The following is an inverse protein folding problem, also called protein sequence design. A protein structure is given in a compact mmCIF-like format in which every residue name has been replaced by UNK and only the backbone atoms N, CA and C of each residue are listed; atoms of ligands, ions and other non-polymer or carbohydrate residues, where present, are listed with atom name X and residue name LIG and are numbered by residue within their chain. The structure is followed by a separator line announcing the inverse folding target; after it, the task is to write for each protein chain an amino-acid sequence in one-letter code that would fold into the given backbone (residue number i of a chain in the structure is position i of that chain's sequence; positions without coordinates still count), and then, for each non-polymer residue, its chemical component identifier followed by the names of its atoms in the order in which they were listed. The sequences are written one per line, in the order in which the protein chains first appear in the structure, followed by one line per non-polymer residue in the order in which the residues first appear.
data_IF_212747840483
#
_entry.id   IF_212747840483
#
_cell.length_a   1.000
_cell.length_b   1.000
_cell.length_c   1.000
_cell.angle_alpha   90.00
_cell.angle_beta   90.00
_cell.angle_gamma   90.00
#
_symmetry.space_group_name_H-M   'P 1'
#
loop_
_entity.id
_entity.type
_entity.pdbx_description
1 polymer ?
#
# COMPACT_ATOMS: atom_id res chain seq x y z
N UNK A 1 12.05 3.74 -14.64
CA UNK A 1 13.01 3.93 -14.91
C UNK A 1 13.40 4.37 -13.08
N UNK A 2 14.50 4.16 -12.76
CA UNK A 2 15.00 4.16 -11.12
C UNK A 2 15.39 5.79 -11.08
N UNK A 3 14.49 6.42 -10.07
CA UNK A 3 14.95 8.04 -9.63
C UNK A 3 16.71 8.15 -9.36
N UNK A 4 17.25 8.98 -10.14
CA UNK A 4 18.38 9.31 -9.33
C UNK A 4 18.21 9.47 -7.85
N UNK A 5 19.69 8.79 -7.29
CA UNK A 5 19.14 9.27 -5.59
C UNK A 5 19.14 10.62 -5.22
N UNK A 6 19.01 11.27 -4.56
CA UNK A 6 19.15 12.32 -4.26
C UNK A 6 18.98 12.36 -2.54
N UNK A 7 20.40 13.72 -2.79
CA UNK A 7 20.82 13.65 -1.25
C UNK A 7 20.60 14.70 -0.44
N UNK A 8 19.88 14.20 1.39
CA UNK A 8 19.56 14.83 2.16
C UNK A 8 20.12 15.32 3.03
N UNK A 9 20.43 16.59 3.72
CA UNK A 9 21.58 16.96 4.64
C UNK A 9 20.33 17.56 5.79
N UNK A 10 20.66 17.00 6.76
CA UNK A 10 20.09 18.24 8.03
C UNK A 10 21.81 18.57 8.88
N UNK A 11 21.06 19.74 9.78
CA UNK A 11 22.51 20.67 10.44
C UNK A 11 22.20 19.80 11.81
N UNK A 12 23.04 20.23 12.54
CA UNK A 12 22.82 20.00 14.43
C UNK A 12 22.52 21.26 15.10
N UNK A 13 21.43 21.59 15.21
CA UNK A 13 21.51 22.87 15.82
C UNK A 13 22.42 23.27 17.68
N UNK A 14 22.70 21.90 17.77
CA UNK A 14 23.43 22.02 19.51
C UNK A 14 24.66 21.57 18.58
N UNK A 15 24.88 21.33 17.44
CA UNK A 15 26.84 21.57 16.88
C UNK A 15 27.16 21.22 15.26
N UNK A 16 27.27 22.54 14.84
CA UNK A 16 27.45 22.83 13.51
C UNK A 16 28.02 22.39 12.72
N UNK A 17 29.27 21.84 13.50
CA UNK A 17 30.27 21.11 12.70
C UNK A 17 29.57 19.74 12.11
N UNK A 18 28.82 19.12 12.67
CA UNK A 18 28.12 17.64 12.62
C UNK A 18 26.95 17.85 11.88
N UNK A 19 27.70 17.32 10.24
CA UNK A 19 26.40 17.54 9.67
C UNK A 19 26.08 15.78 9.37
N UNK A 20 25.00 15.83 9.06
CA UNK A 20 24.59 14.09 8.91
C UNK A 20 23.63 14.22 7.13
N UNK A 21 24.00 13.33 6.80
CA UNK A 21 23.60 13.18 4.67
C UNK A 21 22.96 12.01 4.77
N UNK A 22 22.02 11.96 4.70
CA UNK A 22 20.92 10.71 3.79
C UNK A 22 20.85 10.62 1.83
N UNK A 23 20.76 9.29 1.50
CA UNK A 23 20.37 9.70 0.47
C UNK A 23 19.29 8.50 -0.09
N UNK A 24 18.00 9.06 -0.65
CA UNK A 24 16.57 9.14 -0.97
C UNK A 24 16.42 8.21 -2.24
N UNK A 25 15.28 7.93 -2.72
CA UNK A 25 14.65 8.14 -4.23
C UNK A 25 14.28 9.44 -4.18
N UNK A 26 13.87 9.58 -3.41
CA UNK A 26 12.94 11.49 -3.85
C UNK A 26 13.55 12.21 -2.80
N UNK A 27 13.37 13.21 -2.38
CA UNK A 27 13.46 14.09 -1.40
C UNK A 27 12.83 15.68 -1.52
N UNK A 28 11.61 15.96 -0.90
CA UNK A 28 10.92 16.94 -1.07
C UNK A 28 10.95 18.01 0.01
N UNK A 29 10.97 19.33 -0.78
CA UNK A 29 10.41 20.61 0.07
C UNK A 29 9.79 21.63 0.13
N UNK A 30 8.63 21.03 1.29
CA UNK A 30 7.94 21.93 1.10
C UNK A 30 7.19 23.24 2.36
N UNK A 31 8.47 23.55 3.23
CA UNK A 31 8.21 24.62 4.25
C UNK A 31 8.02 25.97 3.63
N UNK A 32 8.90 26.42 2.68
CA UNK A 32 8.66 28.18 2.67
C UNK A 32 7.85 28.66 1.77
N UNK A 33 7.57 28.85 0.28
CA UNK A 33 6.67 29.30 -0.12
C UNK A 33 6.26 28.55 -1.37
N UNK A 34 5.08 28.45 -2.39
CA UNK A 34 5.06 27.96 -3.73
C UNK A 34 6.01 28.76 -4.57
N UNK A 35 6.26 29.64 -4.52
CA UNK A 35 7.45 30.79 -5.14
C UNK A 35 8.33 30.09 -5.30
N UNK A 36 9.19 29.75 -4.03
CA UNK A 36 10.63 28.68 -4.25
C UNK A 36 10.64 27.42 -5.27
N UNK A 37 11.63 27.99 -5.49
CA UNK A 37 11.87 26.88 -6.81
C UNK A 37 12.27 25.14 -6.25
N UNK A 38 12.35 25.08 -5.30
CA UNK A 38 12.28 23.87 -4.50
C UNK A 38 11.26 23.69 -3.74
N UNK A 39 10.17 24.05 -3.71
CA UNK A 39 8.54 23.72 -3.47
C UNK A 39 8.16 22.50 -4.17
N UNK A 40 8.08 22.12 -3.49
CA UNK A 40 7.15 20.56 -3.48
C UNK A 40 5.90 20.35 -3.34
N UNK A 41 4.92 20.80 -4.55
CA UNK A 41 3.20 20.54 -3.74
C UNK A 41 3.02 19.12 -3.80
N UNK A 42 1.60 19.06 -3.43
CA UNK A 42 0.75 17.50 -3.73
C UNK A 42 0.91 16.92 -4.80
N UNK A 43 0.82 17.42 -5.80
CA UNK A 43 0.64 17.32 -7.32
C UNK A 43 2.19 16.73 -7.58
N UNK A 44 3.33 17.09 -7.51
CA UNK A 44 4.64 17.08 -7.49
C UNK A 44 4.59 14.82 -6.99
N UNK A 45 4.52 15.39 -5.42
CA UNK A 45 4.68 13.95 -4.77
C UNK A 45 3.46 12.92 -5.59
N UNK A 46 2.29 13.13 -5.57
CA UNK A 46 1.48 12.42 -6.31
C UNK A 46 2.04 12.01 -7.66
N UNK A 47 2.82 12.72 -8.57
CA UNK A 47 3.52 12.58 -9.40
C UNK A 47 4.69 11.21 -9.37
N UNK A 48 5.12 11.34 -8.44
CA UNK A 48 6.52 10.81 -8.59
C UNK A 48 6.34 9.33 -7.66
N UNK A 49 5.26 9.40 -7.03
CA UNK A 49 4.91 8.28 -5.84
C UNK A 49 3.84 7.85 -6.48
N UNK A 50 2.47 8.50 -6.42
CA UNK A 50 1.27 7.64 -6.68
C UNK A 50 0.81 7.48 -7.80
N UNK A 51 1.35 7.76 -8.92
CA UNK A 51 1.06 7.46 -10.57
C UNK A 51 1.78 6.40 -10.43
N UNK A 52 3.20 5.79 -10.19
CA UNK A 52 4.26 4.43 -10.53
C UNK A 52 2.99 3.34 -9.34
N UNK A 53 2.65 3.78 -8.44
CA UNK A 53 1.98 2.75 -7.71
C UNK A 53 0.98 2.08 -8.23
N UNK A 54 -0.09 2.98 -8.79
CA UNK A 54 -1.04 3.17 -9.20
C UNK A 54 -0.81 2.04 -10.14
N UNK A 55 -0.21 2.26 -11.22
CA UNK A 55 0.34 1.56 -12.46
C UNK A 55 0.82 0.08 -11.82
N UNK A 56 1.64 -0.22 -10.82
CA UNK A 56 1.74 -1.58 -10.16
C UNK A 56 0.47 -2.17 -9.75
N UNK A 57 -0.98 -1.18 -9.58
CA UNK A 57 -1.78 -2.23 -9.49
C UNK A 57 -2.44 -2.42 -10.06
N UNK A 58 -2.21 -1.56 -10.95
CA UNK A 58 -3.14 -1.98 -12.90
C UNK A 58 -1.90 -3.25 -13.60
N UNK A 59 -0.83 -3.47 -13.06
CA UNK A 59 -0.36 -4.92 -13.54
C UNK A 59 -0.44 -5.66 -12.77
N UNK A 60 -1.01 -5.78 -11.77
CA UNK A 60 -1.71 -7.02 -10.77
C UNK A 60 -0.87 -7.02 -9.34
N UNK A 61 0.21 -6.16 -9.33
CA UNK A 61 1.11 -6.43 -7.90
C UNK A 61 0.28 -5.88 -6.43
N UNK A 62 0.34 -6.08 -5.42
CA UNK A 62 0.26 -5.15 -4.35
C UNK A 62 0.61 -4.12 -3.81
N UNK A 63 -0.06 -3.63 -3.63
CA UNK A 63 0.80 -1.86 -3.27
C UNK A 63 0.64 -1.75 -2.18
N UNK A 64 1.56 -0.93 -1.29
CA UNK A 64 1.43 -0.22 -0.28
C UNK A 64 2.49 0.93 -0.38
N UNK A 65 1.40 2.29 0.39
CA UNK A 65 2.22 3.72 0.70
C UNK A 65 2.07 3.79 2.19
N UNK A 66 2.80 3.94 2.83
CA UNK A 66 3.23 4.56 4.01
C UNK A 66 3.48 5.67 4.77
N UNK A 67 3.18 6.65 5.24
CA UNK A 67 3.75 7.70 5.80
C UNK A 67 3.95 7.69 7.10
N UNK A 68 5.31 8.19 7.61
CA UNK A 68 5.82 7.70 8.83
C UNK A 68 6.71 9.12 9.40
N UNK A 69 7.13 9.60 10.42
CA UNK A 69 7.08 10.72 11.38
C UNK A 69 6.66 11.38 12.56
N UNK A 70 6.85 12.18 13.36
CA UNK A 70 6.47 12.45 14.43
C UNK A 70 4.91 13.45 14.03
N UNK A 71 4.33 13.51 15.24
CA UNK A 71 3.11 14.72 15.06
C UNK A 71 3.41 15.84 14.56
N UNK A 72 2.67 16.01 13.72
CA UNK A 72 2.77 17.60 13.25
C UNK A 72 4.05 17.68 12.37
N UNK A 73 4.48 16.21 11.60
CA UNK A 73 5.48 16.40 10.62
C UNK A 73 4.94 16.41 9.24
N UNK A 74 3.59 16.08 8.82
CA UNK A 74 3.11 16.48 7.76
C UNK A 74 2.47 15.00 6.73
N UNK A 75 2.47 13.63 7.96
CA UNK A 75 1.55 12.51 7.63
C UNK A 75 0.25 12.30 6.73
N UNK A 76 -0.81 12.88 7.50
CA UNK A 76 -1.85 12.44 7.45
C UNK A 76 -1.95 13.78 6.42
N UNK A 77 -1.07 14.93 5.82
CA UNK A 77 -1.12 16.43 5.25
C UNK A 77 -0.56 15.20 3.54
N UNK A 78 0.34 14.43 3.60
CA UNK A 78 0.54 13.60 2.33
C UNK A 78 -0.42 12.82 2.08
N UNK A 79 -1.41 12.15 2.62
CA UNK A 79 -1.83 10.94 3.04
C UNK A 79 -3.42 11.19 1.91
N UNK A 80 -4.22 12.45 3.19
CA UNK A 80 -5.48 12.72 2.75
C UNK A 80 -5.45 14.39 2.40
N UNK A 81 -4.55 15.43 2.70
CA UNK A 81 -4.52 16.64 2.08
C UNK A 81 -5.54 17.32 3.01
N UNK A 82 -5.97 18.34 2.29
CA UNK A 82 -7.16 19.42 2.67
C UNK A 82 -7.38 19.07 1.98
N UNK A 83 -8.94 18.37 1.98
CA UNK A 83 -9.86 18.04 0.95
C UNK A 83 -10.93 19.55 0.46
N UNK A 84 -10.61 20.10 1.81
CA UNK A 84 -11.35 21.62 1.37
C UNK A 84 -10.88 22.54 1.11
N UNK A 85 -9.56 22.65 0.34
CA UNK A 85 -8.52 23.49 -0.47
C UNK A 85 -8.27 22.94 -2.02
N UNK A 86 -8.52 23.49 -3.20
CA UNK A 86 -7.61 23.58 -4.12
C UNK A 86 -6.51 22.96 -4.10
N UNK A 87 -6.36 21.82 -4.83
CA UNK A 87 -4.43 21.73 -5.01
C UNK A 87 -3.93 21.25 -3.61
N UNK A 88 -4.59 20.50 -2.53
CA UNK A 88 -4.23 19.95 -1.62
C UNK A 88 -4.40 18.78 -1.36
N UNK A 89 -5.20 18.16 -1.90
CA UNK A 89 -5.41 16.70 -2.09
C UNK A 89 -4.22 15.78 -1.71
N UNK A 90 -4.49 14.70 -0.80
CA UNK A 90 -3.62 13.83 -0.59
C UNK A 90 -2.97 12.78 -1.32
N UNK A 91 -2.08 11.67 -1.48
CA UNK A 91 -2.02 10.66 -2.43
C UNK A 91 -3.42 9.56 -2.59
N UNK A 92 -4.45 9.71 -1.31
CA UNK A 92 -5.68 8.69 -1.35
C UNK A 92 -6.34 9.30 -1.92
N UNK A 93 -6.61 10.43 -2.00
CA UNK A 93 -7.91 11.21 -2.54
C UNK A 93 -7.70 11.12 -4.13
N UNK A 94 -5.86 11.48 -4.81
CA UNK A 94 -5.86 11.78 -5.94
C UNK A 94 -5.85 10.53 -6.46
N UNK A 95 -4.81 9.56 -5.92
CA UNK A 95 -4.91 7.95 -6.81
C UNK A 95 -6.37 7.27 -6.66
N UNK A 96 -7.63 7.75 -6.10
CA UNK A 96 -8.93 7.57 -5.97
C UNK A 96 -9.68 7.75 -7.62
N UNK A 97 -9.31 9.44 -7.59
CA UNK A 97 -9.71 9.64 -8.97
C UNK A 97 -9.10 9.34 -9.94
N UNK A 98 -7.62 9.05 -9.49
CA UNK A 98 -6.82 8.61 -11.27
C UNK A 98 -7.47 6.90 -11.26
N UNK A 99 -7.78 6.41 -10.39
CA UNK A 99 -8.29 4.58 -10.71
C UNK A 99 -9.43 5.24 -11.69
N UNK A 100 -10.48 5.89 -11.36
CA UNK A 100 -11.51 5.62 -11.58
C UNK A 100 -11.51 7.11 -12.90
N UNK A 101 -10.49 7.45 -13.12
CA UNK A 101 -10.50 8.35 -14.43
C UNK A 101 -10.04 6.98 -15.78
N UNK A 102 -9.12 6.41 -14.77
CA UNK A 102 -8.43 5.36 -16.02
C UNK A 102 -9.66 4.17 -15.91
N UNK A 103 -10.24 4.08 -15.66
CA UNK A 103 -11.43 3.15 -15.76
C UNK A 103 -12.37 3.70 -16.43
N UNK A 104 -12.68 4.72 -16.95
CA UNK A 104 -13.47 5.43 -17.84
C UNK A 104 -13.29 5.40 -19.06
N UNK A 105 -11.44 5.62 -19.17
CA UNK A 105 -11.06 5.28 -20.38
C UNK A 105 -10.43 3.96 -21.04
N UNK A 106 -10.43 3.09 -20.24
CA UNK A 106 -10.22 1.57 -20.39
C UNK A 106 -11.68 0.76 -20.95
N UNK A 107 -12.84 1.67 -20.34
CA UNK A 107 -14.35 1.12 -20.71
C UNK A 107 -14.89 0.96 -22.35
N UNK A 108 -13.75 1.54 -23.28
CA UNK A 108 -14.25 1.35 -24.83
C UNK A 108 -13.34 0.02 -24.75
N UNK A 109 -13.12 -0.68 -24.09
CA UNK A 109 -12.48 -2.26 -24.29
C UNK A 109 -14.01 -3.32 -23.87
N UNK A 110 -14.79 -3.61 -24.51
CA UNK A 110 -15.93 -4.66 -23.78
C UNK A 110 -15.62 -5.78 -23.30
N UNK A 111 -14.57 -6.26 -23.95
CA UNK A 111 -13.17 -7.75 -23.06
C UNK A 111 -13.04 -7.76 -21.87
N UNK A 112 -13.10 -5.98 -21.11
CA UNK A 112 -12.64 -5.72 -19.86
C UNK A 112 -13.61 -5.62 -19.01
N UNK A 113 -13.77 -5.66 -17.49
CA UNK A 113 -14.73 -5.63 -16.35
C UNK A 113 -13.63 -5.57 -15.31
N UNK A 114 -13.74 -3.84 -14.60
CA UNK A 114 -13.10 -3.92 -13.36
C UNK A 114 -14.28 -3.79 -12.21
N UNK A 115 -13.61 -4.35 -10.82
CA UNK A 115 -14.54 -4.16 -9.90
C UNK A 115 -13.74 -3.21 -8.61
N UNK A 116 -14.00 -2.82 -7.90
CA UNK A 116 -13.46 -1.96 -6.42
C UNK A 116 -14.25 -1.83 -5.42
N UNK A 117 -13.64 -2.72 -4.42
CA UNK A 117 -14.24 -2.34 -2.74
C UNK A 117 -13.28 -1.45 -2.11
N UNK A 118 -13.54 -1.06 -1.08
CA UNK A 118 -12.35 -0.44 -0.42
C UNK A 118 -13.35 -0.41 1.06
N UNK A 119 -12.08 -0.51 1.91
CA UNK A 119 -12.30 -0.70 3.51
C UNK A 119 -11.54 0.26 4.40
N UNK A 120 -11.80 0.84 5.56
CA UNK A 120 -11.08 1.89 6.75
C UNK A 120 -10.87 1.30 7.47
N UNK A 121 -9.93 1.16 8.31
CA UNK A 121 -9.93 0.94 9.62
C UNK A 121 -8.99 1.71 10.44
N UNK A 122 -9.51 2.20 11.53
CA UNK A 122 -8.30 2.20 12.57
C UNK A 122 -7.30 1.10 13.66
N UNK A 123 -5.99 1.59 14.07
CA UNK A 123 -5.73 0.70 15.00
C UNK A 123 -4.93 1.49 15.91
N UNK A 124 -6.10 1.46 17.47
CA UNK A 124 -5.23 2.44 18.38
C UNK A 124 -5.21 1.24 19.47
N UNK A 125 -4.11 1.57 20.23
CA UNK A 125 -3.70 0.53 21.60
C UNK A 125 -3.73 -1.22 21.16
N UNK A 126 -3.54 -1.31 20.30
CA UNK A 126 -3.60 -2.53 19.64
C UNK A 126 -4.65 -3.58 19.26
N UNK A 127 -6.14 -2.43 19.01
CA UNK A 127 -7.39 -2.63 18.59
C UNK A 127 -7.56 -2.41 17.39
N UNK A 128 -8.50 -3.65 16.82
CA UNK A 128 -9.16 -3.04 15.37
C UNK A 128 -10.34 -2.14 15.15
N UNK A 129 -10.79 -1.10 14.83
CA UNK A 129 -12.04 -0.62 14.80
C UNK A 129 -12.46 -0.80 13.16
N UNK A 130 -13.45 -0.57 12.43
CA UNK A 130 -14.04 -0.24 11.64
C UNK A 130 -14.44 1.20 11.54
N UNK A 131 -14.12 1.77 9.97
CA UNK A 131 -14.13 3.46 10.36
C UNK A 131 -15.84 3.39 9.11
N UNK A 132 -15.73 2.54 8.48
CA UNK A 132 -16.85 2.42 7.61
C UNK A 132 -18.48 1.86 8.44
N UNK A 133 -18.12 1.15 9.58
CA UNK A 133 -19.75 0.48 10.25
C UNK A 133 -19.86 1.03 11.47
N UNK A 134 -20.67 1.83 10.75
CA UNK A 134 -20.78 2.44 12.61
C UNK A 134 -21.53 2.12 13.49
N UNK A 135 -22.40 0.54 13.08
CA UNK A 135 -23.03 -0.51 13.98
C UNK A 135 -21.70 -1.14 14.86
N UNK A 136 -20.59 -0.91 14.08
CA UNK A 136 -19.65 -2.50 14.78
C UNK A 136 -18.46 -1.28 15.89
N UNK A 137 -19.08 -0.89 16.88
CA UNK A 137 -17.96 0.05 17.92
C UNK A 137 -16.75 -1.24 18.17
N UNK A 138 -16.81 -2.71 17.86
CA UNK A 138 -15.96 -3.74 18.61
C UNK A 138 -14.54 -3.23 18.36
N UNK A 139 -13.63 -4.73 19.32
CA UNK A 139 -12.51 -4.89 18.48
C UNK A 139 -12.40 -5.57 17.53
N UNK A 140 -12.31 -5.89 16.40
CA UNK A 140 -12.08 -6.69 15.35
C UNK A 140 -10.74 -7.75 15.63
N UNK A 141 -11.07 -8.90 15.45
CA UNK A 141 -9.78 -9.89 15.63
C UNK A 141 -9.32 -9.58 13.78
N UNK A 142 -7.83 -9.62 14.23
CA UNK A 142 -6.97 -10.02 13.50
C UNK A 142 -6.77 -11.72 13.35
N UNK A 143 -6.95 -12.10 12.05
CA UNK A 143 -7.06 -13.60 11.73
C UNK A 143 -5.84 -13.86 10.98
N UNK A 144 -5.38 -15.11 10.24
CA UNK A 144 -4.80 -15.40 9.29
C UNK A 144 -5.23 -16.64 8.00
N UNK A 145 -5.46 -16.57 6.96
CA UNK A 145 -5.72 -17.54 5.65
C UNK A 145 -4.31 -17.64 4.93
N UNK A 146 -3.80 -19.50 5.07
CA UNK A 146 -3.19 -19.67 4.09
C UNK A 146 -2.40 -19.13 3.01
N UNK A 147 -3.40 -18.13 2.27
CA UNK A 147 -2.99 -18.17 1.34
C UNK A 147 -3.22 -16.10 1.18
N UNK A 148 -4.30 -15.81 1.83
CA UNK A 148 -3.91 -14.08 1.81
C UNK A 148 -3.44 -13.48 3.05
N UNK A 149 -2.56 -14.06 3.70
CA UNK A 149 -2.17 -13.67 4.70
C UNK A 149 -2.65 -13.13 6.11
N UNK A 150 -2.40 -12.09 6.93
CA UNK A 150 -3.10 -11.62 8.07
C UNK A 150 -4.31 -10.79 6.97
N UNK A 151 -5.48 -10.86 7.98
CA UNK A 151 -6.54 -10.05 7.53
C UNK A 151 -7.48 -10.21 8.91
N UNK A 152 -8.08 -9.06 8.66
CA UNK A 152 -9.44 -8.49 9.70
C UNK A 152 -10.57 -9.35 9.61
N UNK A 153 -11.02 -9.98 10.52
CA UNK A 153 -12.44 -10.21 10.69
C UNK A 153 -13.58 -9.55 10.73
N UNK A 154 -14.14 -9.70 9.88
CA UNK A 154 -16.02 -9.01 10.26
C UNK A 154 -15.13 -7.62 9.41
N UNK A 155 -14.45 -7.09 8.92
CA UNK A 155 -14.08 -5.81 8.70
C UNK A 155 -14.60 -5.43 7.29
N UNK A 156 -15.47 -3.97 7.13
CA UNK A 156 -16.36 -3.83 6.02
C UNK A 156 -15.78 -3.65 4.56
N UNK A 157 -15.96 -4.57 3.61
CA UNK A 157 -15.34 -4.23 2.56
C UNK A 157 -16.76 -3.78 1.45
N UNK A 158 -17.04 -2.50 0.82
CA UNK A 158 -17.60 -1.73 0.31
C UNK A 158 -17.46 -2.18 -1.13
N UNK A 159 -18.21 -2.19 -1.57
CA UNK A 159 -18.27 -1.87 -3.30
C UNK A 159 -18.11 -0.42 -3.75
N UNK A 160 -17.15 0.20 -4.84
CA UNK A 160 -17.63 1.41 -5.07
C UNK A 160 -17.63 1.29 -6.32
N UNK A 161 -18.85 2.28 -7.18
CA UNK A 161 -18.48 2.42 -8.67
C UNK A 161 -17.98 4.06 -8.84
N UNK A 162 -17.90 4.91 -8.12
CA UNK A 162 -17.55 6.33 -8.49
C UNK A 162 -16.41 6.53 -7.62
N UNK A 163 -15.86 7.59 -7.82
CA UNK A 163 -14.71 8.68 -6.79
C UNK A 163 -15.55 9.43 -5.71
N UNK A 164 -16.71 9.76 -6.35
CA UNK A 164 -17.74 10.49 -5.36
C UNK A 164 -18.30 8.78 -3.98
N UNK A 165 -18.42 7.64 -4.09
CA UNK A 165 -18.40 6.75 -3.11
C UNK A 165 -17.36 6.53 -3.10
N UNK A 166 -16.25 6.41 -2.73
CA UNK A 166 -14.87 6.48 -2.10
C UNK A 166 -15.26 7.97 -1.02
N UNK A 167 -15.18 8.78 -1.70
CA UNK A 167 -15.13 10.74 -1.13
C UNK A 167 -16.09 10.35 0.14
N UNK A 168 -16.94 9.52 -0.06
CA UNK A 168 -18.20 9.94 0.88
C UNK A 168 -17.75 9.03 2.63
N UNK A 169 -17.18 7.54 1.61
CA UNK A 169 -16.66 6.84 2.57
C UNK A 169 -15.49 7.13 3.16
N UNK A 170 -14.76 7.63 3.01
CA UNK A 170 -13.98 8.49 3.44
C UNK A 170 -13.88 9.58 4.48
N UNK A 171 -14.64 10.60 3.57
CA UNK A 171 -15.33 11.79 4.81
C UNK A 171 -16.43 10.71 6.44
N UNK A 172 -17.31 9.86 5.91
CA UNK A 172 -17.62 9.37 7.24
C UNK A 172 -16.55 8.60 7.80
N UNK A 173 -15.38 8.10 7.72
CA UNK A 173 -14.85 7.29 8.08
C UNK A 173 -13.75 8.09 9.37
N UNK A 174 -13.39 9.40 8.73
CA UNK A 174 -12.68 10.82 8.79
C UNK A 174 -13.62 11.12 10.00
N UNK A 175 -14.78 11.45 9.46
CA UNK A 175 -15.78 11.82 11.06
C UNK A 175 -15.31 11.04 11.99
N UNK A 176 -15.71 9.41 12.02
CA UNK A 176 -16.03 8.69 12.98
C UNK A 176 -14.33 8.47 13.79
N UNK A 177 -13.43 8.62 13.30
CA UNK A 177 -11.88 9.05 13.80
C UNK A 177 -11.79 10.08 14.30
N UNK A 178 -12.85 11.42 13.99
CA UNK A 178 -12.60 12.50 15.02
C UNK A 178 -13.75 12.16 16.45
N UNK A 179 -14.54 11.70 15.64
CA UNK A 179 -15.60 11.44 16.94
C UNK A 179 -15.27 10.41 18.43
N UNK A 180 -14.42 9.77 17.85
CA UNK A 180 -13.51 9.11 18.73
C UNK A 180 -12.37 9.93 19.67
N UNK A 181 -11.96 10.75 18.84
CA UNK A 181 -10.99 11.82 19.50
C UNK A 181 -11.63 12.73 20.75
N UNK A 182 -12.61 13.16 20.19
CA UNK A 182 -13.41 14.46 21.34
C UNK A 182 -14.18 13.54 22.35
N UNK A 183 -14.26 11.88 22.47
CA UNK A 183 -14.56 11.32 23.38
C UNK A 183 -13.40 11.17 24.75
N UNK A 184 -12.04 11.42 23.64
CA UNK A 184 -10.72 11.23 24.28
C UNK A 184 -9.58 11.97 24.05
N UNK A 185 -9.68 12.98 23.99
CA UNK A 185 -8.44 14.07 23.08
C UNK A 185 -8.11 13.73 22.22
N UNK A 186 -6.93 14.30 21.33
CA UNK A 186 -6.43 14.34 20.40
C UNK A 186 -5.83 13.26 19.30
N UNK A 187 -6.86 11.81 19.36
CA UNK A 187 -6.80 10.28 18.66
C UNK A 187 -5.91 10.49 17.50
N UNK A 188 -6.12 11.40 16.31
CA UNK A 188 -5.49 10.71 15.38
C UNK A 188 -3.82 10.84 14.75
N UNK A 189 -3.09 11.74 15.91
CA UNK A 189 -1.98 11.65 16.09
C UNK A 189 -1.29 10.25 17.00
N UNK A 190 -2.38 9.60 17.37
CA UNK A 190 -2.31 8.22 18.07
C UNK A 190 -2.84 7.25 17.69
N UNK A 191 -3.39 7.24 16.37
CA UNK A 191 -3.84 5.87 15.83
C UNK A 191 -3.33 6.08 14.64
N UNK A 192 -3.25 4.32 13.87
CA UNK A 192 -3.21 4.29 12.41
C UNK A 192 -4.35 4.49 11.95
N UNK A 193 -4.69 4.84 11.13
CA UNK A 193 -5.34 4.38 9.95
C UNK A 193 -5.02 3.98 8.72
N UNK A 194 -5.81 2.93 8.29
CA UNK A 194 -5.31 2.18 6.89
C UNK A 194 -6.58 1.98 5.81
N UNK A 195 -6.27 2.62 5.26
CA UNK A 195 -7.50 2.45 3.98
C UNK A 195 -7.05 1.70 2.78
N UNK A 196 -7.33 0.39 2.58
CA UNK A 196 -7.74 -0.68 1.72
C UNK A 196 -8.32 -0.66 0.44
N UNK A 197 -8.11 -0.53 -1.25
CA UNK A 197 -8.17 -0.70 -2.12
C UNK A 197 -8.61 -2.22 -2.67
N UNK A 198 -9.28 -2.96 -2.83
CA UNK A 198 -8.98 -4.22 -3.68
C UNK A 198 -9.49 -3.93 -5.52
N UNK A 199 -8.61 -4.20 -5.79
CA UNK A 199 -9.40 -3.57 -7.54
C UNK A 199 -8.86 -4.72 -7.56
N UNK A 200 -10.08 -5.65 -8.70
CA UNK A 200 -10.23 -6.73 -9.29
C UNK A 200 -10.32 -6.42 -10.93
N UNK A 201 -9.70 -7.07 -11.89
CA UNK A 201 -9.13 -6.88 -12.67
C UNK A 201 -9.64 -8.15 -13.97
N UNK A 202 -11.02 -8.24 -14.26
CA UNK A 202 -11.61 -9.27 -15.49
C UNK A 202 -11.51 -9.02 -16.98
N UNK A 203 -10.84 -9.85 -17.65
CA UNK A 203 -10.70 -9.98 -19.09
C UNK A 203 -11.32 -11.35 -19.39
N UNK A 204 -11.97 -11.14 -20.38
CA UNK A 204 -12.78 -12.07 -21.12
C UNK A 204 -12.13 -12.74 -22.52
N UNK A 205 -11.50 -13.35 -22.85
CA UNK A 205 -10.36 -13.66 -24.05
C UNK A 205 -11.84 -14.49 -24.96
N UNK A 206 -12.19 -14.16 -26.01
CA UNK A 206 -13.40 -14.52 -26.99
C UNK A 206 -12.62 -15.61 -27.87
N UNK A 207 -11.62 -15.56 -27.84
CA UNK A 207 -10.78 -16.93 -28.57
C UNK A 207 -10.90 -18.17 -28.14
N UNK A 208 -10.54 -17.74 -26.51
CA UNK A 208 -10.13 -18.91 -25.60
C UNK A 208 -11.57 -19.53 -24.80
N UNK A 209 -12.81 -18.89 -24.72
CA UNK A 209 -13.67 -18.63 -23.86
C UNK A 209 -13.27 -18.69 -23.13
N UNK A 210 -12.04 -17.84 -22.58
CA UNK A 210 -11.81 -17.73 -20.91
C UNK A 210 -12.01 -16.51 -20.02
N UNK A 211 -12.26 -16.54 -18.64
CA UNK A 211 -12.10 -15.09 -18.12
C UNK A 211 -10.14 -15.42 -16.87
N UNK A 212 -9.71 -14.71 -17.34
CA UNK A 212 -9.18 -14.05 -16.74
C UNK A 212 -9.23 -13.05 -15.50
N UNK A 213 -8.58 -13.27 -14.34
CA UNK A 213 -8.81 -12.53 -13.46
C UNK A 213 -7.68 -12.03 -12.56
N UNK A 214 -7.06 -10.69 -12.43
CA UNK A 214 -5.99 -10.21 -11.79
C UNK A 214 -7.01 -9.56 -10.50
N UNK A 215 -5.99 -9.47 -9.36
CA UNK A 215 -6.31 -8.55 -8.22
C UNK A 215 -5.14 -8.16 -7.13
N UNK A 216 -5.18 -6.83 -7.28
CA UNK A 216 -4.39 -6.10 -6.65
C UNK A 216 -5.02 -5.30 -5.23
N UNK A 217 -4.44 -5.28 -4.06
CA UNK A 217 -4.28 -4.68 -2.92
C UNK A 217 -3.48 -3.83 -2.73
N UNK A 218 -4.32 -2.51 -2.87
CA UNK A 218 -3.56 -0.92 -2.33
C UNK A 218 -3.83 -0.67 -0.76
N UNK A 219 -2.69 -0.36 -0.19
CA UNK A 219 -2.83 -0.34 0.94
C UNK A 219 -1.93 1.07 1.32
N UNK A 220 -2.74 1.72 1.74
CA UNK A 220 -2.56 3.30 2.06
C UNK A 220 -2.56 3.77 3.70
N UNK A 221 -1.73 3.91 4.25
CA UNK A 221 -1.28 3.79 5.54
C UNK A 221 -0.93 5.19 6.02
N UNK A 222 -1.88 5.91 6.97
CA UNK A 222 -1.65 6.84 8.14
C UNK A 222 -0.58 6.33 9.24
N UNK A 223 0.23 6.42 9.56
CA UNK A 223 0.54 5.90 11.05
C UNK A 223 0.58 6.98 12.18
N UNK A 224 0.33 6.56 13.30
CA UNK A 224 1.08 7.69 14.73
C UNK A 224 2.09 8.36 14.66
N UNK A 225 1.95 9.33 15.64
CA UNK A 225 3.21 9.96 15.54
C UNK A 225 4.30 9.02 16.18
N UNK A 226 5.71 9.38 15.50
CA UNK A 226 6.50 8.55 16.17
C UNK A 226 7.65 8.74 16.98
N UNK A 227 6.96 10.15 17.71
CA UNK A 227 7.69 10.82 18.79
C UNK A 227 7.54 9.62 20.24
N UNK A 228 8.50 10.01 20.91
CA UNK A 228 8.59 9.32 22.77
C UNK A 228 7.78 9.96 23.39
N UNK A 229 6.77 8.28 23.97
CA UNK A 229 6.08 8.72 25.28
C UNK A 229 6.43 9.94 26.30
N UNK A 230 7.96 9.74 26.51
CA UNK A 230 8.53 10.76 27.83
C UNK A 230 8.38 12.16 27.19
N UNK A 231 8.38 12.47 26.08
CA UNK A 231 8.43 13.78 25.51
C UNK A 231 7.35 14.55 26.01
N UNK A 232 6.01 13.74 26.35
CA UNK A 232 4.85 13.97 25.70
C UNK A 232 3.95 14.47 27.47
N UNK A 233 4.64 14.39 28.97
CA UNK A 233 4.42 14.67 30.09
C UNK A 233 3.43 13.70 30.54
N UNK A 234 3.05 12.50 29.60
CA UNK A 234 1.47 11.65 30.08
C UNK A 234 2.17 11.20 31.57
N UNK A 235 0.68 11.49 32.17
CA UNK A 235 0.87 10.24 33.75
C UNK A 235 -0.65 9.26 33.68
N UNK A 236 -0.46 8.09 33.94
CA UNK A 236 -1.84 7.63 34.41
C UNK A 236 -2.13 6.57 32.98
N UNK A 237 -3.48 6.53 32.82
CA UNK A 237 -4.03 5.62 31.71
C UNK A 237 -3.59 6.35 30.13
N UNK A 238 -2.91 7.27 30.17
CA UNK A 238 -2.70 7.96 28.93
C UNK A 238 -0.95 7.61 28.83
N UNK A 239 0.26 7.55 29.59
CA UNK A 239 1.25 6.35 29.80
C UNK A 239 1.00 5.45 29.07
N UNK A 240 0.32 4.21 30.00
CA UNK A 240 -0.46 2.71 29.32
C UNK A 240 -0.68 2.83 27.57
N UNK A 241 -1.21 3.94 27.15
CA UNK A 241 -2.21 4.16 25.93
C UNK A 241 -0.53 4.47 25.01
N UNK A 242 0.14 5.99 25.57
CA UNK A 242 1.42 5.71 25.03
C UNK A 242 2.84 4.62 24.28
N UNK A 243 2.63 3.94 25.76
CA UNK A 243 3.07 3.06 25.58
C UNK A 243 2.75 1.66 24.41
N UNK A 244 1.60 1.44 24.37
CA UNK A 244 1.05 0.48 23.40
C UNK A 244 0.74 0.99 22.11
N UNK A 245 0.99 2.69 21.77
CA UNK A 245 1.00 3.30 21.04
C UNK A 245 2.72 3.31 20.04
N UNK A 246 3.47 3.00 21.31
CA UNK A 246 4.97 2.92 20.80
C UNK A 246 5.39 1.20 20.91
N UNK A 247 4.48 0.29 21.15
CA UNK A 247 4.58 -0.51 20.95
C UNK A 247 4.15 -1.59 19.39
N UNK A 248 3.31 -0.74 18.97
CA UNK A 248 3.41 -0.84 17.53
C UNK A 248 4.34 -0.11 16.64
N UNK A 249 4.79 1.12 16.68
CA UNK A 249 6.24 1.51 16.14
C UNK A 249 7.09 1.16 16.43
N UNK A 250 7.51 0.54 17.60
CA UNK A 250 8.72 -0.16 17.91
C UNK A 250 8.54 -0.77 17.50
N UNK A 251 7.79 -2.04 17.39
CA UNK A 251 7.67 -3.27 16.75
C UNK A 251 8.24 -3.22 15.24
N UNK A 252 7.24 -2.23 14.53
CA UNK A 252 7.52 -1.78 13.30
C UNK A 252 9.25 -1.75 12.90
N UNK A 253 9.87 -0.77 14.04
CA UNK A 253 11.00 -0.60 13.63
C UNK A 253 12.25 -1.77 13.90
N UNK A 254 11.89 -2.67 14.80
CA UNK A 254 12.26 -4.29 15.12
C UNK A 254 11.81 -5.23 13.69
N UNK A 255 10.82 -4.86 13.14
CA UNK A 255 10.77 -5.40 12.00
C UNK A 255 11.96 -5.26 10.44
N UNK A 256 11.63 -4.01 10.59
CA UNK A 256 12.48 -2.87 9.38
C UNK A 256 13.96 -3.60 9.85
N UNK A 257 14.43 -3.20 10.86
CA UNK A 257 16.10 -3.55 11.57
C UNK A 257 15.87 -5.16 10.87
N UNK A 258 15.24 -6.14 11.62
CA UNK A 258 15.59 -7.14 11.05
C UNK A 258 15.90 -7.90 9.65
N UNK A 259 14.55 -7.52 8.99
CA UNK A 259 14.60 -7.38 7.16
C UNK A 259 15.76 -6.79 6.41
N UNK A 260 16.55 -5.55 6.76
CA UNK A 260 17.51 -5.06 6.54
C UNK A 260 18.61 -5.85 7.10
N UNK A 261 18.91 -6.26 8.39
CA UNK A 261 19.98 -6.88 8.50
C UNK A 261 20.15 -8.45 7.96
N UNK A 262 18.50 -8.91 7.43
CA UNK A 262 19.25 -10.38 6.79
C UNK A 262 19.41 -10.14 5.45
N UNK A 263 19.71 -9.04 4.55
CA UNK A 263 20.38 -8.99 3.67
C UNK A 263 22.13 -8.98 3.71
N UNK A 264 22.66 -8.50 5.00
CA UNK A 264 23.95 -8.60 5.29
C UNK A 264 24.42 -10.24 5.92
N UNK A 265 23.76 -11.19 6.20
CA UNK A 265 23.96 -12.23 6.84
C UNK A 265 23.14 -13.46 6.17
N UNK A 266 24.06 -13.78 5.17
CA UNK A 266 23.55 -14.95 4.22
C UNK A 266 23.32 -15.99 5.10
N UNK A 267 23.00 -16.49 5.91
CA UNK A 267 23.18 -17.51 6.64
C UNK A 267 22.70 -18.32 7.83
N UNK A 268 21.23 -17.44 7.82
CA UNK A 268 19.97 -17.76 9.05
C UNK A 268 18.97 -16.73 9.08
N UNK A 269 18.20 -17.08 8.58
CA UNK A 269 16.30 -16.14 8.41
C UNK A 269 16.25 -15.53 10.11
N UNK A 270 17.06 -14.88 10.32
CA UNK A 270 16.70 -14.83 11.52
C UNK A 270 14.70 -14.55 11.77
N UNK A 271 14.52 -14.69 13.06
CA UNK A 271 12.68 -14.52 13.07
C UNK A 271 12.54 -13.06 12.96
N UNK A 272 11.51 -12.90 12.15
CA UNK A 272 11.28 -11.37 11.67
C UNK A 272 9.53 -11.52 13.09
N UNK A 273 9.43 -10.65 13.78
CA UNK A 273 8.55 -10.60 15.07
C UNK A 273 7.39 -9.81 14.16
N UNK A 274 6.61 -10.12 13.43
CA UNK A 274 5.53 -9.28 12.96
C UNK A 274 4.24 -9.53 13.57
N UNK A 275 4.19 -10.84 14.31
CA UNK A 275 3.26 -11.07 15.43
C UNK A 275 3.07 -10.26 16.55
N UNK A 276 4.09 -9.54 16.93
CA UNK A 276 4.53 -8.65 18.15
C UNK A 276 3.23 -7.30 18.57
N UNK A 277 3.36 -7.27 17.13
CA UNK A 277 1.89 -6.08 16.94
C UNK A 277 1.24 -6.36 15.85
N UNK A 278 -0.55 -5.81 16.31
CA UNK A 278 -1.11 -5.72 15.64
C UNK A 278 -1.12 -4.99 14.02
N UNK A 279 -0.21 -4.28 14.11
CA UNK A 279 0.06 -3.41 12.71
C UNK A 279 1.01 -3.92 12.00
N UNK A 280 2.43 -4.52 12.34
CA UNK A 280 3.06 -5.31 12.11
C UNK A 280 2.76 -6.95 11.40
N UNK A 281 1.97 -6.93 12.14
CA UNK A 281 1.02 -8.34 11.75
C UNK A 281 0.17 -8.20 10.22
N UNK A 282 -0.77 -6.92 10.75
CA UNK A 282 -1.51 -6.99 8.95
C UNK A 282 -0.39 -6.07 7.99
N UNK A 283 0.87 -5.31 7.97
CA UNK A 283 1.14 -4.95 7.33
C UNK A 283 2.77 -6.12 6.98
N UNK A 284 2.76 -7.63 7.48
CA UNK A 284 3.31 -8.37 7.02
C UNK A 284 3.72 -8.72 5.38
N UNK A 285 2.85 -8.54 4.97
CA UNK A 285 2.78 -8.79 3.04
C UNK A 285 3.76 -7.62 2.44
N UNK A 286 3.45 -6.12 3.07
CA UNK A 286 3.94 -4.96 2.60
C UNK A 286 5.16 -4.88 2.89
N UNK A 287 5.52 -5.72 4.11
CA UNK A 287 7.40 -5.64 4.48
C UNK A 287 7.88 -6.39 4.22
N UNK A 288 8.47 -6.56 3.32
CA UNK A 288 9.46 -7.88 2.90
C UNK A 288 8.39 -9.30 1.74
N UNK A 289 7.12 -8.96 1.97
CA UNK A 289 6.58 -10.01 1.86
C UNK A 289 6.02 -9.60 -0.08
N UNK A 290 4.77 -10.15 -0.15
CA UNK A 290 4.30 -10.09 -1.76
C UNK A 290 3.96 -8.34 -1.95
N UNK A 291 4.62 -7.14 -1.91
CA UNK A 291 3.93 -5.91 -2.30
C UNK A 291 5.12 -5.19 -2.63
N UNK A 292 4.55 -3.78 -3.60
CA UNK A 292 5.61 -2.91 -3.88
C UNK A 292 5.36 -1.63 -2.60
N UNK A 293 6.36 -1.62 -2.01
CA UNK A 293 6.32 -0.74 -1.40
C UNK A 293 6.95 0.72 -1.09
N UNK A 294 5.90 1.61 -0.79
CA UNK A 294 6.97 3.00 -0.55
C UNK A 294 6.78 3.55 0.57
N UNK A 295 7.82 3.96 1.36
CA UNK A 295 7.69 4.69 2.64
C UNK A 295 7.87 6.24 2.52
N UNK A 296 7.22 6.96 3.16
CA UNK A 296 6.98 8.42 2.96
C UNK A 296 7.34 8.81 4.51
N UNK A 297 8.87 9.28 4.41
CA UNK A 297 8.94 9.84 5.63
C UNK A 297 9.08 11.54 5.90
N UNK A 298 8.32 11.77 6.64
CA UNK A 298 7.83 13.20 6.76
C UNK A 298 8.33 13.69 8.30
N UNK A 299 8.81 15.35 8.03
CA UNK A 299 9.92 15.75 8.67
C UNK A 299 9.64 16.99 9.16
N UNK A 300 10.33 17.80 10.34
CA UNK A 300 9.74 18.69 10.76
C UNK A 300 11.14 19.52 10.44
N UNK A 301 11.60 20.73 9.87
CA UNK A 301 12.40 21.68 9.42
C UNK A 301 12.68 22.24 10.82
N UNK A 302 12.20 22.42 11.88
CA UNK A 302 12.13 22.93 13.47
C UNK A 302 13.44 22.32 13.94
N UNK A 303 14.38 23.33 14.37
CA UNK A 303 16.21 22.98 15.49
C UNK A 303 15.19 22.24 16.58
N UNK A 304 13.94 22.65 16.88
CA UNK A 304 13.58 21.96 18.60
C UNK A 304 13.21 20.71 18.25
N UNK A 305 12.89 19.83 16.54
CA UNK A 305 12.68 18.64 15.95
C UNK A 305 13.68 17.94 15.96
N UNK A 306 15.03 18.23 15.94
CA UNK A 306 16.14 17.71 15.47
C UNK A 306 16.72 16.20 15.45
N UNK A 307 16.39 16.01 16.74
CA UNK A 307 16.32 14.33 17.61
C UNK A 307 15.50 13.41 16.76
N UNK A 308 13.97 14.05 16.70
CA UNK A 308 12.51 12.81 16.16
C UNK A 308 13.23 12.88 14.53
N UNK A 309 13.62 14.36 14.07
CA UNK A 309 13.51 14.36 12.73
C UNK A 309 14.80 13.74 12.17
N UNK A 310 15.63 13.60 12.88
CA UNK A 310 17.00 12.30 12.86
C UNK A 310 16.47 10.99 12.95
N UNK A 311 15.97 11.01 13.82
CA UNK A 311 15.25 8.71 14.35
C UNK A 311 14.42 8.89 13.22
N UNK A 312 13.76 9.33 12.58
CA UNK A 312 12.84 9.20 11.00
C UNK A 312 13.77 8.64 10.40
N UNK A 313 14.79 10.05 10.04
CA UNK A 313 15.88 9.62 8.72
C UNK A 313 16.43 8.56 8.82
N UNK A 314 17.05 7.75 9.92
CA UNK A 314 17.52 7.16 10.69
C UNK A 314 16.55 5.56 10.05
N UNK A 315 15.57 5.60 10.25
CA UNK A 315 14.26 4.62 10.59
C UNK A 315 14.26 4.42 8.42
N UNK A 316 13.76 5.73 8.02
CA UNK A 316 13.93 5.37 6.65
C UNK A 316 14.80 5.17 5.81
N UNK A 317 16.42 5.17 5.96
CA UNK A 317 17.82 4.40 5.26
C UNK A 317 17.62 3.59 6.00
N UNK A 318 17.00 2.57 6.98
CA UNK A 318 16.96 1.00 6.83
C UNK A 318 16.13 0.46 6.52
N UNK A 319 14.73 0.98 6.44
CA UNK A 319 13.56 0.98 5.25
C UNK A 319 14.21 0.63 4.01
N UNK A 320 14.82 1.49 3.24
CA UNK A 320 15.24 1.71 1.75
C UNK A 320 16.09 0.11 1.32
N UNK A 321 16.50 -0.56 2.72
CA UNK A 321 17.36 -1.53 2.59
C UNK A 321 16.52 -3.04 2.46
N UNK A 322 15.31 -2.94 2.93
CA UNK A 322 14.19 -4.33 2.61
C UNK A 322 13.98 -4.38 1.13
N UNK A 323 14.15 -5.62 0.93
CA UNK A 323 13.57 -6.01 -0.15
C UNK A 323 12.00 -6.87 -0.13
N UNK A 324 11.06 -6.42 -0.82
CA UNK A 324 9.98 -7.12 -1.08
C UNK A 324 9.97 -7.81 -2.49
N UNK A 325 9.13 -8.97 -2.26
CA UNK A 325 8.73 -9.87 -3.59
C UNK A 325 7.86 -9.87 -4.15
N UNK A 326 7.64 -8.71 -4.53
CA UNK A 326 6.27 -8.50 -5.60
C UNK A 326 6.01 -9.17 -6.29
N UNK A 327 4.95 -9.94 -6.60
CA UNK A 327 4.56 -11.10 -7.47
C UNK A 327 2.89 -10.67 -7.96
N UNK A 328 2.64 -10.51 -9.51
CA UNK A 328 1.41 -10.24 -9.86
C UNK A 328 0.49 -11.19 -9.43
N UNK A 329 -0.22 -11.28 -8.78
CA UNK A 329 -1.78 -11.92 -8.50
C UNK A 329 -2.54 -11.66 -9.50
N UNK A 330 -2.51 -13.01 -10.22
CA UNK A 330 -3.66 -13.67 -11.01
C UNK A 330 -3.89 -15.42 -10.46
N UNK A 331 -4.89 -15.90 -10.51
CA UNK A 331 -5.45 -17.27 -10.51
C UNK A 331 -4.11 -17.99 -11.26
N UNK A 332 -3.72 -18.94 -10.22
CA UNK A 332 -2.40 -19.92 -10.97
C UNK A 332 -3.24 -20.46 -12.26
N UNK A 333 -4.56 -20.98 -12.40
CA UNK A 333 -5.01 -21.89 -13.44
C UNK A 333 -5.39 -21.55 -14.77
N UNK A 334 -5.92 -19.78 -14.35
CA UNK A 334 -5.73 -18.69 -15.35
C UNK A 334 -4.71 -18.43 -16.11
N UNK A 335 -3.49 -18.13 -15.25
CA UNK A 335 -1.91 -17.84 -15.50
C UNK A 335 -1.34 -19.21 -16.68
N UNK A 336 -2.23 -20.27 -16.18
CA UNK A 336 -1.28 -21.44 -16.80
C UNK A 336 -1.81 -21.70 -17.52
N UNK A 337 -3.18 -21.85 -17.95
CA UNK A 337 -3.66 -21.64 -19.72
C UNK A 337 -3.26 -20.78 -20.77
N UNK A 338 -3.31 -19.43 -19.81
CA UNK A 338 -2.65 -18.52 -20.58
C UNK A 338 -1.28 -18.56 -21.49
N UNK A 339 -0.40 -18.52 -20.44
CA UNK A 339 1.00 -19.13 -20.82
C UNK A 339 0.97 -20.85 -21.54
N UNK A 340 0.09 -21.35 -21.57
CA UNK A 340 0.23 -22.72 -22.52
C UNK A 340 -0.41 -22.23 -23.84
N UNK A 341 -1.19 -21.29 -23.82
CA UNK A 341 -2.38 -21.11 -25.33
C UNK A 341 -1.32 -19.96 -25.90
N UNK A 342 -0.50 -18.76 -25.10
CA UNK A 342 0.56 -18.58 -26.10
C UNK A 342 2.02 -19.26 -26.67
N UNK A 343 1.89 -20.03 -25.60
CA UNK A 343 3.34 -20.94 -26.24
C UNK A 343 2.48 -21.97 -27.44
N UNK A 344 1.07 -22.25 -27.01
CA UNK A 344 0.54 -22.84 -28.16
C UNK A 344 0.22 -22.07 -30.06
N UNK A 345 0.45 -21.24 -29.37
CA UNK A 345 0.30 -19.85 -30.56
C UNK A 345 1.03 -20.06 -31.45
N UNK A 346 2.77 -19.05 -30.32
CA UNK A 346 4.09 -19.61 -31.11
C UNK A 346 4.36 -20.71 -31.58
N UNK A 347 3.99 -21.65 -31.35
CA UNK A 347 4.47 -22.75 -31.96
C UNK A 347 3.87 -23.03 -33.04
N UNK A 348 2.53 -22.91 -33.07
CA UNK A 348 1.98 -23.11 -34.73
C UNK A 348 2.31 -21.99 -35.23
N UNK A 349 2.86 -20.70 -35.22
CA UNK A 349 3.54 -19.84 -36.34
C UNK A 349 4.95 -20.31 -36.52
N UNK A 350 5.86 -20.91 -35.61
CA UNK A 350 6.38 -21.72 -36.00
C UNK A 350 6.53 -22.93 -36.97
N UNK A 351 5.33 -23.95 -36.76
CA UNK A 351 4.95 -25.06 -37.85
C UNK A 351 5.09 -23.86 -39.02
N UNK A 352 4.01 -23.13 -39.25
CA UNK A 352 3.55 -22.48 -40.14
C UNK A 352 4.91 -21.67 -40.77
N UNK A 353 5.73 -20.82 -40.28
CA UNK A 353 6.72 -20.73 -40.75
C UNK A 353 8.22 -21.66 -41.33
N UNK A 354 8.05 -22.55 -40.87
CA UNK A 354 8.66 -23.79 -41.55
C UNK A 354 8.23 -24.62 -42.47
N UNK A 355 6.75 -24.38 -42.96
CA UNK A 355 6.23 -24.91 -44.19
C UNK A 355 5.38 -26.48 -43.42
N UNK A 356 5.00 -26.26 -42.82
CA UNK A 356 4.47 -27.99 -42.17
C UNK A 356 3.15 -27.18 -41.66
N UNK A 357 2.58 -26.30 -42.34
CA UNK A 357 1.44 -26.03 -42.21
C UNK A 357 0.19 -26.78 -42.30
N UNK A 358 0.66 -27.87 -43.30
CA UNK A 358 -0.54 -28.87 -43.98
C UNK A 358 -0.14 -30.20 -43.09
N UNK A 359 0.10 -30.03 -42.03
CA UNK A 359 -0.02 -31.01 -40.95
C UNK A 359 -0.86 -30.57 -39.70
N UNK A 360 -1.06 -29.17 -39.76
CA UNK A 360 -2.32 -28.87 -38.81
C UNK A 360 -3.67 -29.03 -39.80
N UNK A 361 -3.93 -28.53 -40.69
CA UNK A 361 -4.78 -29.06 -41.59
C UNK A 361 -5.40 -30.65 -41.83
N UNK A 362 -4.10 -31.64 -42.11
CA UNK A 362 -4.79 -32.44 -41.81
C UNK A 362 -5.16 -33.31 -40.89
N UNK A 363 -4.87 -32.81 -39.46
CA UNK A 363 -5.57 -33.50 -38.31
C UNK A 363 -6.06 -32.41 -37.73
N UNK A 364 -7.70 -32.78 -38.26
CA UNK A 364 -8.76 -31.85 -37.70
C UNK A 364 -8.37 -32.31 -36.32
N UNK A 365 -8.52 -31.65 -35.43
CA UNK A 365 -8.54 -31.09 -33.76
C UNK A 365 -9.80 -30.29 -33.49
N UNK A 366 -11.04 -30.12 -34.36
CA UNK A 366 -12.28 -29.81 -34.27
C UNK A 366 -12.93 -30.64 -34.24
N UNK A 367 -12.92 -31.69 -32.92
CA UNK A 367 -13.91 -33.00 -32.46
C UNK A 367 -13.69 -32.93 -31.06
N UNK A 368 -12.43 -32.93 -30.54
CA UNK A 368 -12.55 -34.18 -29.47
C UNK A 368 -12.64 -33.04 -28.16
N UNK A 369 -13.12 -32.63 -27.56
CA UNK A 369 -13.51 -32.12 -26.38
C UNK A 369 -15.05 -32.01 -25.49
N UNK A 370 -15.72 -31.92 -26.19
CA UNK A 370 -17.40 -32.48 -25.87
C UNK A 370 -18.30 -33.23 -25.97
N UNK A 371 -17.49 -34.82 -25.93
CA UNK A 371 -18.13 -36.30 -25.72
C UNK A 371 -18.03 -37.29 -24.64
N UNK A 372 -17.61 -36.33 -23.34
CA UNK A 372 -17.27 -37.77 -22.55
C UNK A 372 -17.21 -36.86 -21.16
N UNK A 373 -18.59 -36.12 -20.93
CA UNK A 373 -18.94 -35.96 -19.72
C UNK A 373 -20.87 -36.21 -19.97
N UNK A 374 -20.90 -37.24 -19.19
CA UNK A 374 -21.94 -37.82 -18.73
C UNK A 374 -23.41 -38.30 -19.75
N UNK A 375 -22.84 -39.52 -20.10
CA UNK A 375 -24.06 -40.57 -19.91
C UNK A 375 -23.56 -41.98 -19.30
N UNK A 376 -23.75 -42.61 -18.35
CA UNK A 376 -24.01 -43.33 -17.47
C UNK A 376 -23.93 -43.35 -16.31
N UNK A 377 -25.03 -44.15 -15.89
CA UNK A 377 -24.64 -44.13 -13.84
C UNK A 377 -26.17 -44.14 -13.06
#
# INVERSE_FOLDING_TARGET
MGALSQRLTILNPKQPKENKSFNFDYSYWSHTSPKDINFAGQQQVYKDIGEEMLLHAFEGYNVCIFAYGQTGSGKSYTMMGKPDLKDQEGIIPLMCEDLFTKFNDSNNDNSKSYSVEVSYMEIYCERVRDLLNPKNKGNLRVREHPLMGPYVEDLSKLAVTSYNDIQDLMDSGNKARTVAATNMNETSSRSHAVFNIIFTQKRHDAETDNTSEKVSKISLVDLAGSERADSTGAKGTRLKEGANINKSLTTLGKVISALAENKKKKKVESHIPYRDSVLTWLLRENLGGNSRTAMVAALSPADINYDETLSTLRYADRAKQIRCNAVINEDPNNRLVRELKEEVSRLRDLLLSQGLGDILESKGLSNLLFYHHFHKG
#
